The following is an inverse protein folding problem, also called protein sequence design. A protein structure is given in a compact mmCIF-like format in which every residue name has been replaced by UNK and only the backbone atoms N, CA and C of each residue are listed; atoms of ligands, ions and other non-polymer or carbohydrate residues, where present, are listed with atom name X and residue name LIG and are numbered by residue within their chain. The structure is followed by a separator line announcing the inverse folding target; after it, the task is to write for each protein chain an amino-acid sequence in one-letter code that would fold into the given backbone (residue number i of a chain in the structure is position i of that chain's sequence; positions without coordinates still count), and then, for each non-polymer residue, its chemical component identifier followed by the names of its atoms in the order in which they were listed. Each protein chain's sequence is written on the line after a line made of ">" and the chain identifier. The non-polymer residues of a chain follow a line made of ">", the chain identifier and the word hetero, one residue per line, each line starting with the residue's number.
data_IF_543299137974
#
_entry.id   IF_543299137974
#
_cell.length_a   1.000
_cell.length_b   1.000
_cell.length_c   1.000
_cell.angle_alpha   90.00
_cell.angle_beta   90.00
_cell.angle_gamma   90.00
#
_symmetry.space_group_name_H-M   'P 1'
#
loop_
_entity.id
_entity.type
_entity.pdbx_description
1 polymer ?
#
# COMPACT_ATOMS: atom_id res chain seq x y z
N UNK A 1 -0.17 4.24 10.50
CA UNK A 1 0.77 5.46 10.89
C UNK A 1 -0.12 6.49 10.25
N UNK A 2 0.00 7.85 11.30
CA UNK A 2 -0.57 8.87 10.62
C UNK A 2 -0.16 9.28 9.66
N UNK A 3 0.46 9.21 8.56
CA UNK A 3 1.26 9.40 7.08
C UNK A 3 1.96 10.76 8.11
N UNK A 4 3.06 10.93 9.10
CA UNK A 4 3.73 11.84 9.80
C UNK A 4 5.35 11.63 9.12
N UNK A 5 6.04 12.90 9.15
CA UNK A 5 7.70 12.85 8.99
C UNK A 5 8.14 12.05 10.32
N UNK A 6 8.87 11.12 10.31
CA UNK A 6 9.70 10.27 11.35
C UNK A 6 10.53 11.54 12.52
N UNK A 7 10.30 13.13 12.10
CA UNK A 7 10.58 13.79 12.84
C UNK A 7 9.51 14.52 13.32
N UNK A 8 8.40 14.54 13.03
CA UNK A 8 7.25 14.44 13.74
C UNK A 8 6.47 14.01 14.66
N UNK A 9 6.93 12.19 14.23
CA UNK A 9 6.60 11.50 15.24
C UNK A 9 7.68 11.80 16.67
N UNK A 10 8.90 11.77 16.38
CA UNK A 10 9.82 12.00 17.73
C UNK A 10 9.62 13.30 18.26
N UNK A 11 9.32 14.57 17.26
CA UNK A 11 10.03 16.09 18.06
C UNK A 11 8.34 16.95 18.61
N UNK A 12 7.53 16.12 16.97
CA UNK A 12 6.15 17.35 17.42
C UNK A 12 5.73 16.35 18.46
N UNK A 13 4.71 14.90 18.35
CA UNK A 13 4.22 14.23 18.99
C UNK A 13 4.70 13.61 20.17
N UNK A 14 5.74 14.11 20.02
CA UNK A 14 6.67 12.91 21.36
C UNK A 14 6.29 11.29 21.65
N UNK A 15 5.80 10.55 20.67
CA UNK A 15 4.83 9.56 21.14
C UNK A 15 5.70 8.74 21.46
N UNK A 16 7.12 8.80 21.17
CA UNK A 16 8.85 7.85 21.58
C UNK A 16 9.87 8.54 21.69
N UNK A 17 10.25 8.04 23.31
CA UNK A 17 11.24 9.50 23.18
C UNK A 17 13.16 8.80 22.76
N UNK A 18 12.73 8.91 21.35
CA UNK A 18 14.32 8.14 21.01
C UNK A 18 13.96 8.88 19.30
N UNK A 19 15.12 9.37 18.54
CA UNK A 19 15.75 10.21 17.82
C UNK A 19 15.01 9.79 16.51
N UNK A 20 14.84 10.79 15.52
CA UNK A 20 14.53 10.69 14.09
C UNK A 20 14.87 9.15 13.46
N UNK A 21 16.15 8.96 13.53
CA UNK A 21 16.85 7.66 12.98
C UNK A 21 16.66 6.62 13.47
N UNK A 22 16.39 6.65 14.59
CA UNK A 22 15.73 5.25 15.00
C UNK A 22 14.57 5.23 14.87
N UNK A 23 13.56 5.72 14.77
CA UNK A 23 12.60 5.78 13.78
C UNK A 23 12.54 4.90 12.63
N UNK A 24 13.56 6.04 11.61
CA UNK A 24 13.63 5.40 10.50
C UNK A 24 14.12 4.17 10.37
N UNK A 25 15.21 3.52 11.76
CA UNK A 25 15.65 2.53 11.41
C UNK A 25 14.88 1.64 11.80
N UNK A 26 14.04 1.67 12.68
CA UNK A 26 12.72 0.38 12.88
C UNK A 26 11.98 0.28 11.65
N UNK A 27 11.19 1.13 10.89
CA UNK A 27 10.89 1.30 9.88
C UNK A 27 11.48 0.05 8.45
N UNK A 28 12.87 0.68 8.55
CA UNK A 28 13.73 -0.05 7.65
C UNK A 28 13.72 -1.54 7.88
N UNK A 29 14.15 -1.73 9.33
CA UNK A 29 13.87 -3.20 9.23
C UNK A 29 12.36 -4.18 9.37
N UNK A 30 11.33 -2.87 9.53
CA UNK A 30 10.05 -3.65 9.32
C UNK A 30 9.99 -3.43 7.80
N UNK A 31 10.48 -2.97 6.78
CA UNK A 31 10.51 -3.02 5.31
C UNK A 31 10.83 -4.82 5.46
N UNK A 32 11.77 -5.68 6.21
CA UNK A 32 11.68 -6.68 5.95
C UNK A 32 11.28 -7.94 6.56
N UNK A 33 10.17 -7.83 7.03
CA UNK A 33 9.21 -8.35 6.65
C UNK A 33 8.44 -8.75 5.95
N UNK A 34 8.31 -9.94 5.53
CA UNK A 34 7.30 -10.03 4.08
C UNK A 34 5.70 -10.05 5.00
N UNK A 35 4.69 -9.39 4.73
CA UNK A 35 3.33 -9.69 5.23
C UNK A 35 3.03 -10.92 4.12
N UNK A 36 2.84 -11.81 4.84
CA UNK A 36 1.80 -13.05 4.15
C UNK A 36 0.54 -13.00 4.02
N UNK A 37 -0.29 -12.81 3.35
CA UNK A 37 -1.65 -12.32 3.41
C UNK A 37 -2.54 -14.01 2.94
N UNK A 38 -2.75 -14.51 3.80
CA UNK A 38 -3.85 -15.67 3.43
C UNK A 38 -4.79 -15.37 2.49
N UNK A 39 -5.30 -16.59 1.80
CA UNK A 39 -6.07 -16.72 0.51
C UNK A 39 -7.32 -17.11 1.43
N UNK A 40 -8.01 -16.38 1.25
CA UNK A 40 -9.71 -16.69 1.66
C UNK A 40 -10.52 -15.88 0.67
N UNK A 41 -11.82 -16.21 1.23
CA UNK A 41 -13.10 -15.73 0.35
C UNK A 41 -12.92 -14.14 0.35
N UNK A 42 -13.36 -13.11 -0.12
CA UNK A 42 -13.83 -12.21 -0.30
C UNK A 42 -14.59 -11.32 -1.47
N UNK A 43 -15.79 -10.55 -0.12
CA UNK A 43 -16.74 -10.09 -0.89
C UNK A 43 -16.48 -8.86 -1.94
N UNK A 44 -15.45 -8.28 -1.41
CA UNK A 44 -15.07 -6.75 -2.23
C UNK A 44 -13.99 -6.23 -1.82
N UNK A 45 -13.32 -5.92 -2.94
CA UNK A 45 -11.83 -5.53 -3.23
C UNK A 45 -11.81 -4.26 -3.67
N UNK A 46 -11.61 -2.65 -2.94
CA UNK A 46 -11.18 -1.72 -3.33
C UNK A 46 -10.05 -1.60 -3.68
N UNK A 47 -9.92 -1.18 -4.95
CA UNK A 47 -8.41 -0.72 -5.50
C UNK A 47 -8.37 0.74 -5.75
N UNK A 48 -7.18 1.46 -5.58
CA UNK A 48 -6.54 2.54 -5.55
C UNK A 48 -5.36 2.57 -6.43
N UNK A 49 -5.35 3.87 -7.27
CA UNK A 49 -4.10 4.24 -8.02
C UNK A 49 -3.71 5.79 -7.48
N UNK A 50 -2.89 5.81 -6.62
CA UNK A 50 -1.97 7.14 -5.91
C UNK A 50 -0.94 7.97 -6.80
N UNK A 51 -1.13 8.54 -7.28
CA UNK A 51 0.71 9.46 -8.36
C UNK A 51 1.16 10.28 -6.82
N UNK A 52 2.47 9.98 -6.96
CA UNK A 52 3.34 9.93 -6.07
C UNK A 52 4.83 10.95 -6.05
N UNK A 53 5.40 11.98 -5.87
CA UNK A 53 6.40 11.58 -5.94
C UNK A 53 7.43 11.53 -5.04
N UNK A 54 8.27 10.85 -5.88
CA UNK A 54 9.68 10.08 -5.19
C UNK A 54 10.82 10.70 -6.03
N UNK A 55 12.07 10.89 -5.00
CA UNK A 55 13.33 11.51 -5.21
C UNK A 55 13.63 12.28 -6.63
N UNK A 56 12.51 13.32 -7.17
CA UNK A 56 12.08 14.37 -7.78
C UNK A 56 11.18 13.30 -8.83
N UNK A 57 11.28 12.36 -9.34
CA UNK A 57 10.60 11.73 -10.10
C UNK A 57 9.13 10.88 -9.97
N UNK A 58 8.06 10.88 -10.78
CA UNK A 58 6.64 10.49 -10.75
C UNK A 58 6.75 9.11 -10.65
N UNK A 59 6.04 8.41 -9.96
CA UNK A 59 5.59 7.05 -9.89
C UNK A 59 3.85 6.48 -9.02
N UNK A 60 3.56 5.97 -9.52
CA UNK A 60 2.02 5.43 -8.87
C UNK A 60 2.31 4.41 -8.05
N UNK A 61 1.66 4.15 -7.06
CA UNK A 61 1.32 3.21 -6.24
C UNK A 61 -0.02 2.67 -5.90
N UNK A 62 -0.47 1.78 -6.50
CA UNK A 62 -1.30 0.39 -6.29
C UNK A 62 -1.68 -0.06 -5.38
N UNK A 63 -2.92 0.12 -4.46
CA UNK A 63 -2.89 -0.66 -3.31
C UNK A 63 -4.59 -1.52 -3.22
N UNK A 64 -4.50 -2.93 -3.00
CA UNK A 64 -5.71 -3.02 -2.90
C UNK A 64 -5.94 -3.86 -1.43
N UNK A 65 -7.42 -3.07 -1.02
CA UNK A 65 -7.87 -3.34 0.23
C UNK A 65 -8.87 -4.49 0.40
N UNK A 66 -9.32 -5.29 1.25
CA UNK A 66 -10.76 -6.11 1.46
C UNK A 66 -11.36 -4.92 2.41
N UNK A 67 -12.47 -4.83 1.82
CA UNK A 67 -13.80 -3.78 1.89
C UNK A 67 -14.23 -3.93 3.26
N UNK A 68 -14.16 -5.25 4.10
CA UNK A 68 -14.78 -5.65 5.36
C UNK A 68 -14.06 -5.72 6.48
N UNK A 69 -12.62 -6.34 5.90
CA UNK A 69 -11.80 -6.31 6.96
C UNK A 69 -10.80 -5.46 7.28
N UNK A 70 -10.42 -4.27 5.88
CA UNK A 70 -9.58 -3.13 5.93
C UNK A 70 -7.57 -4.24 5.72
N UNK A 71 -7.79 -5.19 5.42
CA UNK A 71 -6.67 -5.68 5.17
C UNK A 71 -6.16 -5.45 3.92
N UNK A 72 -4.83 -5.02 3.93
CA UNK A 72 -3.70 -4.68 2.82
C UNK A 72 -3.59 -6.02 2.09
N UNK A 73 -3.89 -6.16 0.39
CA UNK A 73 -4.20 -7.31 0.02
C UNK A 73 -2.68 -7.35 -1.11
N UNK A 74 -2.66 -6.39 -1.55
CA UNK A 74 -1.55 -5.62 -2.47
C UNK A 74 -1.32 -4.78 -2.23
N UNK A 75 0.14 -4.28 -2.71
CA UNK A 75 0.82 -2.85 -2.98
C UNK A 75 1.72 -3.70 -4.26
N UNK A 76 1.53 -2.40 -4.97
CA UNK A 76 2.64 -2.22 -6.19
C UNK A 76 3.02 -0.93 -6.60
N UNK A 77 4.41 -1.13 -6.97
CA UNK A 77 4.80 0.51 -7.33
C UNK A 77 5.49 0.21 -8.93
N UNK A 78 4.86 1.21 -9.84
CA UNK A 78 5.16 1.34 -10.76
C UNK A 78 5.87 3.15 -11.30
N UNK A 79 6.82 2.99 -12.40
CA UNK A 79 7.21 4.67 -12.86
C UNK A 79 6.37 4.74 -13.84
N UNK A 80 5.26 4.04 -14.88
CA UNK A 80 4.84 4.19 -15.71
C UNK A 80 2.84 3.67 -15.33
N UNK A 81 1.74 4.52 -15.97
CA UNK A 81 0.45 4.29 -15.75
C UNK A 81 -0.17 3.76 -17.06
N UNK A 82 0.24 2.47 -17.11
CA UNK A 82 -0.37 1.78 -18.22
C UNK A 82 -0.92 0.51 -18.01
N UNK A 83 -1.95 -0.39 -18.67
CA UNK A 83 -2.82 -0.80 -18.60
C UNK A 83 -1.95 -2.64 -17.54
N UNK A 84 -0.79 -3.08 -18.52
CA UNK A 84 0.21 -4.07 -17.81
C UNK A 84 0.31 -3.97 -16.23
N UNK A 85 0.82 -2.86 -15.91
CA UNK A 85 1.03 -2.62 -14.78
C UNK A 85 -0.46 -2.58 -13.67
N UNK A 86 -1.64 -2.52 -14.11
CA UNK A 86 -2.99 -2.53 -13.97
C UNK A 86 -3.05 -4.19 -13.55
N UNK A 87 -3.15 -4.69 -14.79
CA UNK A 87 -3.61 -6.24 -14.84
C UNK A 87 -2.90 -6.97 -13.97
N UNK A 88 -1.36 -6.49 -13.95
CA UNK A 88 0.21 -7.31 -13.00
C UNK A 88 -0.21 -7.06 -11.48
N UNK A 89 -0.79 -6.15 -11.05
CA UNK A 89 -1.17 -5.45 -9.93
C UNK A 89 -2.94 -6.62 -9.47
N UNK A 90 -3.59 -6.08 -9.80
CA UNK A 90 -5.14 -7.16 -10.12
C UNK A 90 -4.94 -8.76 -9.86
N UNK A 91 -3.84 -9.14 -11.05
CA UNK A 91 -3.75 -10.62 -10.60
C UNK A 91 -2.84 -10.61 -9.66
N UNK A 92 -1.42 -10.07 -8.76
CA UNK A 92 -1.41 -10.29 -7.56
C UNK A 92 -2.12 -10.29 -6.47
N UNK A 93 -3.61 -9.09 -6.09
CA UNK A 93 -4.30 -9.42 -5.85
C UNK A 93 -5.34 -10.36 -5.43
N UNK A 94 -5.72 -10.90 -6.76
CA UNK A 94 -6.58 -11.58 -7.02
C UNK A 94 -5.80 -13.32 -5.93
N UNK A 95 -4.75 -13.11 -6.40
CA UNK A 95 -3.82 -14.42 -5.43
C UNK A 95 -4.18 -14.59 -4.30
N UNK A 96 -4.46 -13.05 -3.66
CA UNK A 96 -5.28 -13.61 -1.88
C UNK A 96 -6.39 -14.13 -2.03
N UNK A 97 -7.37 -14.08 -3.22
CA UNK A 97 -8.64 -14.73 -3.09
C UNK A 97 -8.67 -15.96 -3.40
N UNK A 98 -10.14 -16.74 -2.88
CA UNK A 98 -10.20 -17.73 -3.18
C UNK A 98 -11.45 -17.80 -3.98
N UNK A 99 -11.80 -16.77 -4.24
CA UNK A 99 -13.41 -16.49 -4.86
C UNK A 99 -13.18 -15.74 -5.96
N UNK A 100 -14.09 -15.02 -6.48
CA UNK A 100 -13.77 -13.98 -7.47
C UNK A 100 -15.24 -12.75 -6.81
N UNK A 101 -13.94 -11.64 -6.23
CA UNK A 101 -14.36 -10.62 -5.36
C UNK A 101 -15.24 -9.63 -6.62
N UNK A 102 -15.56 -8.69 -5.83
CA UNK A 102 -15.95 -8.28 -6.34
C UNK A 102 -14.80 -6.45 -6.50
N UNK A 103 -14.50 -6.11 -7.58
CA UNK A 103 -13.68 -5.01 -7.37
C UNK A 103 -13.79 -3.49 -7.68
N UNK A 104 -13.77 -3.15 -6.83
CA UNK A 104 -14.57 -1.50 -6.32
C UNK A 104 -12.70 -0.86 -6.98
N UNK A 105 -13.24 0.42 -8.24
CA UNK A 105 -12.08 1.18 -8.80
C UNK A 105 -12.61 2.56 -8.86
N UNK A 106 -12.35 3.26 -8.78
CA UNK A 106 -12.65 5.08 -8.78
C UNK A 106 -12.50 5.49 -10.25
N UNK A 107 -13.17 6.12 -10.79
CA UNK A 107 -13.18 6.44 -11.97
C UNK A 107 -12.33 7.24 -12.71
N UNK A 108 -11.20 7.55 -11.77
CA UNK A 108 -9.68 8.23 -12.55
C UNK A 108 -9.95 8.07 -14.45
N UNK A 109 -9.73 9.17 -15.13
CA UNK A 109 -9.85 8.94 -15.88
C UNK A 109 -8.54 7.92 -16.47
N UNK A 110 -8.67 7.27 -17.26
CA UNK A 110 -8.05 6.01 -18.10
C UNK A 110 -6.96 6.36 -19.20
#
# INVERSE_FOLDING_TARGET
>A
MAGLSYRDITYVLRVVPCSHEAVRLWVKKLEQVTVNVEAKPRRMVAVDETKIKADGEWCYVWAAIDVDTRELLAIWVSWQRNIMHAEAFLRKALLTCTNKPIFLVDKGPW
#
